data_IF_675416623947
#
_entry.id   IF_675416623947
#
_cell.length_a   1.000
_cell.length_b   1.000
_cell.length_c   1.000
_cell.angle_alpha   90.00
_cell.angle_beta   90.00
_cell.angle_gamma   90.00
#
_symmetry.space_group_name_H-M   'P 1'
#
loop_
_entity.id
_entity.type
_entity.pdbx_description
1 polymer ?
#
# COMPACT_ATOMS: atom_id res chain seq x y z
N UNK A 1 -15.40 0.89 -78.44
CA UNK A 1 -16.14 1.85 -77.59
C UNK A 1 -15.97 0.72 -76.39
N UNK A 2 -15.16 0.46 -75.29
CA UNK A 2 -15.34 1.16 -73.86
C UNK A 2 -16.41 -0.05 -73.15
N UNK A 3 -15.90 -0.51 -72.32
CA UNK A 3 -15.63 0.03 -71.04
C UNK A 3 -14.94 -1.36 -70.50
N UNK A 4 -13.57 -0.81 -69.85
CA UNK A 4 -12.59 -1.33 -68.91
C UNK A 4 -13.34 -0.60 -67.61
N UNK A 5 -13.56 -1.67 -66.57
CA UNK A 5 -13.72 -1.36 -65.62
C UNK A 5 -13.85 -2.65 -64.40
N UNK A 6 -12.00 -2.73 -63.90
CA UNK A 6 -11.88 -2.35 -62.76
C UNK A 6 -11.89 -2.41 -61.52
N UNK A 7 -11.74 -3.69 -60.88
CA UNK A 7 -12.34 -3.84 -59.51
C UNK A 7 -12.18 -2.95 -58.47
N UNK A 8 -13.25 -2.31 -58.04
CA UNK A 8 -13.16 -1.14 -56.96
C UNK A 8 -13.04 -1.79 -55.46
N UNK A 9 -12.25 -1.89 -55.40
CA UNK A 9 -11.70 -1.66 -53.28
C UNK A 9 -12.34 -0.79 -52.91
N UNK A 10 -13.28 -1.36 -51.81
CA UNK A 10 -14.13 -0.87 -50.61
C UNK A 10 -13.38 -0.80 -49.66
N UNK A 11 -12.36 0.23 -49.44
CA UNK A 11 -11.43 0.75 -48.20
C UNK A 11 -13.19 1.40 -47.30
N UNK A 12 -12.94 1.09 -46.08
CA UNK A 12 -13.46 1.53 -44.79
C UNK A 12 -14.70 0.41 -44.36
N UNK A 13 -14.95 0.02 -43.03
CA UNK A 13 -14.49 1.55 -42.10
C UNK A 13 -13.18 0.52 -40.55
N UNK A 14 -12.47 1.48 -40.91
CA UNK A 14 -11.51 1.82 -39.37
C UNK A 14 -12.21 1.90 -38.09
N UNK A 15 -12.58 0.65 -37.47
CA UNK A 15 -13.10 0.27 -35.98
C UNK A 15 -12.06 0.37 -35.28
N UNK A 16 -11.44 1.83 -34.78
CA UNK A 16 -11.10 2.63 -33.94
C UNK A 16 -11.22 1.98 -32.63
N UNK A 17 -11.47 0.81 -31.97
CA UNK A 17 -11.67 0.42 -30.86
C UNK A 17 -11.54 1.82 -30.03
N UNK A 18 -11.89 2.81 -29.84
CA UNK A 18 -11.00 3.41 -28.66
C UNK A 18 -11.32 2.41 -27.33
N UNK A 19 -10.07 2.22 -27.13
CA UNK A 19 -9.62 1.30 -25.81
C UNK A 19 -9.28 2.72 -25.04
N UNK A 20 -10.76 3.01 -23.78
CA UNK A 20 -10.55 3.95 -22.81
C UNK A 20 -9.31 3.78 -22.29
N UNK A 21 -8.27 4.74 -22.27
CA UNK A 21 -6.67 4.76 -22.11
C UNK A 21 -6.61 4.54 -20.36
N UNK A 22 -6.99 3.64 -19.90
CA UNK A 22 -6.53 3.57 -18.60
C UNK A 22 -5.42 2.87 -18.32
N UNK A 23 -4.33 2.80 -19.77
CA UNK A 23 -3.36 2.18 -19.90
C UNK A 23 -2.36 3.10 -19.33
N UNK A 24 -1.43 2.42 -18.58
CA UNK A 24 -0.07 2.46 -17.91
C UNK A 24 0.18 3.33 -16.27
N UNK A 25 -1.38 3.46 -16.05
CA UNK A 25 -1.07 3.86 -14.65
C UNK A 25 -0.45 2.26 -13.95
N UNK A 26 1.02 2.43 -13.10
CA UNK A 26 1.71 1.48 -12.72
C UNK A 26 1.82 1.78 -11.56
N UNK A 27 0.44 0.90 -11.34
CA UNK A 27 0.15 -0.07 -9.70
C UNK A 27 1.02 -0.09 -8.98
N UNK A 28 2.12 -0.82 -9.78
CA UNK A 28 3.33 -1.72 -9.26
C UNK A 28 2.49 -2.96 -8.17
N UNK A 29 3.43 -4.04 -7.40
CA UNK A 29 3.12 -5.18 -6.41
C UNK A 29 2.23 -4.15 -5.38
N UNK A 30 1.80 -3.19 -5.46
CA UNK A 30 0.52 -2.59 -4.45
C UNK A 30 -0.85 -3.11 -4.68
N UNK A 31 -1.02 -3.48 -6.13
CA UNK A 31 -2.80 -3.23 -7.05
C UNK A 31 -2.82 -4.39 -7.51
N UNK A 32 -3.31 -5.04 -7.68
CA UNK A 32 -3.54 -6.27 -8.86
C UNK A 32 -4.31 -4.99 -9.39
N UNK A 33 -3.56 -5.10 -10.75
CA UNK A 33 -4.66 -4.22 -11.95
C UNK A 33 -5.57 -4.84 -12.46
N UNK A 34 -6.08 -6.24 -12.71
CA UNK A 34 -7.19 -6.76 -13.45
C UNK A 34 -8.14 -6.76 -12.29
N UNK A 35 -7.64 -6.91 -11.31
CA UNK A 35 -8.78 -7.04 -9.93
C UNK A 35 -9.59 -5.57 -9.84
N UNK A 36 -9.33 -4.63 -9.85
CA UNK A 36 -8.76 -3.03 -9.84
C UNK A 36 -9.54 -2.49 -10.99
N UNK A 37 -9.70 -3.05 -12.25
CA UNK A 37 -9.75 -2.96 -13.73
C UNK A 37 -11.36 -3.00 -13.77
N UNK A 38 -11.63 -4.28 -12.87
CA UNK A 38 -13.25 -4.52 -12.75
C UNK A 38 -14.05 -4.05 -12.29
N UNK A 39 -13.49 -3.20 -11.06
CA UNK A 39 -14.45 -2.39 -10.42
C UNK A 39 -14.28 -1.05 -10.61
N UNK A 40 -13.17 -0.74 -11.82
CA UNK A 40 -13.35 0.82 -12.73
C UNK A 40 -14.42 0.47 -13.55
N UNK A 41 -14.72 -0.60 -14.06
CA UNK A 41 -15.54 -0.97 -15.82
C UNK A 41 -16.94 -0.67 -14.75
N UNK A 42 -17.15 -0.62 -13.54
CA UNK A 42 -18.55 -0.84 -12.66
C UNK A 42 -18.75 0.31 -12.92
N UNK A 43 -18.13 1.74 -13.24
CA UNK A 43 -18.40 3.35 -13.29
C UNK A 43 -19.30 3.51 -14.44
N UNK A 44 -20.20 4.21 -14.40
CA UNK A 44 -21.29 4.70 -15.30
C UNK A 44 -20.75 5.66 -15.88
N UNK A 45 -19.71 6.38 -15.09
CA UNK A 45 -18.63 7.65 -16.00
C UNK A 45 -17.31 7.60 -15.52
N UNK A 46 -16.66 7.31 -16.70
CA UNK A 46 -14.75 7.24 -16.44
C UNK A 46 -14.41 8.55 -15.95
N UNK A 47 -14.83 9.83 -15.34
CA UNK A 47 -14.11 11.07 -15.41
C UNK A 47 -14.52 11.16 -13.88
N UNK A 48 -16.14 10.90 -13.35
CA UNK A 48 -16.53 11.33 -12.26
C UNK A 48 -16.31 10.00 -11.11
N UNK A 49 -15.95 8.84 -12.00
CA UNK A 49 -15.69 7.31 -11.47
C UNK A 49 -16.29 6.80 -9.43
N UNK A 50 -17.37 7.17 -9.42
CA UNK A 50 -18.04 7.80 -8.30
C UNK A 50 -18.44 6.44 -7.42
N UNK A 51 -18.60 5.06 -8.33
CA UNK A 51 -18.43 3.79 -7.42
C UNK A 51 -17.52 3.49 -7.20
N UNK A 52 -16.61 3.21 -8.05
CA UNK A 52 -15.03 2.53 -7.46
C UNK A 52 -14.43 3.95 -7.03
N UNK A 53 -14.48 5.12 -6.25
CA UNK A 53 -14.38 6.05 -5.84
C UNK A 53 -14.83 5.72 -4.17
N UNK A 54 -15.97 5.93 -4.32
CA UNK A 54 -16.78 5.22 -3.14
C UNK A 54 -16.15 4.26 -2.24
N UNK A 55 -16.11 2.79 -2.93
CA UNK A 55 -15.67 1.85 -2.49
C UNK A 55 -14.21 1.78 -1.85
N UNK A 56 -13.42 2.86 -2.80
CA UNK A 56 -12.11 2.87 -1.98
C UNK A 56 -12.18 3.99 -0.76
N UNK A 57 -12.76 4.96 -0.54
CA UNK A 57 -12.77 5.65 0.60
C UNK A 57 -13.52 5.00 1.67
N UNK A 58 -14.42 4.10 1.49
CA UNK A 58 -15.53 2.61 2.42
C UNK A 58 -14.06 1.79 2.58
N UNK A 59 -13.30 1.71 2.16
CA UNK A 59 -12.20 0.83 2.50
C UNK A 59 -11.17 1.62 3.25
N UNK A 60 -10.72 2.62 3.24
CA UNK A 60 -9.99 3.69 4.12
C UNK A 60 -10.29 3.50 5.27
N UNK A 61 -11.54 3.66 5.65
CA UNK A 61 -12.94 3.94 6.68
C UNK A 61 -12.70 2.69 7.71
N UNK A 62 -13.05 1.47 6.64
CA UNK A 62 -13.16 0.27 7.40
C UNK A 62 -11.38 -0.30 8.13
N UNK A 63 -10.27 0.06 7.12
CA UNK A 63 -9.06 -0.42 7.31
C UNK A 63 -8.77 0.03 8.80
N UNK A 64 -8.61 1.88 9.17
CA UNK A 64 -8.45 2.29 10.35
C UNK A 64 -9.39 1.93 11.18
N UNK A 65 -10.69 2.01 10.81
CA UNK A 65 -11.05 1.11 12.37
C UNK A 65 -10.44 0.08 12.82
N UNK A 66 -10.20 -0.95 11.73
CA UNK A 66 -9.77 -2.49 11.80
C UNK A 66 -8.45 -1.95 12.99
N UNK A 67 -6.81 -0.90 12.26
CA UNK A 67 -6.00 -1.05 12.52
C UNK A 67 -5.97 -0.49 14.08
N UNK A 68 -7.14 0.36 14.40
CA UNK A 68 -7.20 0.76 16.15
C UNK A 68 -7.67 -0.66 17.19
N UNK A 69 -8.55 -1.58 16.24
CA UNK A 69 -9.11 -2.96 16.81
C UNK A 69 -7.64 -3.81 17.08
N UNK A 70 -6.97 -4.00 15.68
CA UNK A 70 -5.94 -4.59 16.25
C UNK A 70 -4.94 -4.18 17.29
N UNK A 71 -4.67 -2.70 17.12
CA UNK A 71 -3.84 -2.58 18.37
C UNK A 71 -4.29 -3.03 20.27
N UNK A 72 -5.58 -2.45 19.83
CA UNK A 72 -6.30 -2.85 21.44
C UNK A 72 -6.05 -4.44 21.25
N UNK A 73 -6.65 -4.92 20.44
CA UNK A 73 -6.71 -6.58 20.59
C UNK A 73 -4.69 -6.94 20.90
N UNK A 74 -3.94 -6.28 20.70
CA UNK A 74 -3.12 -6.52 20.63
C UNK A 74 -2.06 -6.11 22.28
N UNK A 75 -2.77 -5.16 22.59
CA UNK A 75 -2.68 -4.90 23.70
C UNK A 75 -2.80 -5.60 25.06
N UNK A 76 -4.47 -6.36 24.42
CA UNK A 76 -5.22 -7.05 25.61
C UNK A 76 -4.78 -8.92 25.26
N UNK A 77 -3.80 -8.86 24.34
CA UNK A 77 -2.99 -9.98 23.58
C UNK A 77 -4.41 -11.34 23.30
N UNK A 78 -4.98 -10.65 22.26
CA UNK A 78 -6.45 -11.82 22.14
C UNK A 78 -6.04 -12.10 20.86
N UNK A 79 -5.79 -13.49 20.95
CA UNK A 79 -5.14 -14.32 19.29
C UNK A 79 -6.60 -14.33 18.86
N UNK A 80 -7.38 -14.95 19.11
CA UNK A 80 -8.78 -14.94 18.26
C UNK A 80 -9.35 -14.33 17.84
N UNK A 81 -9.36 -13.26 18.69
CA UNK A 81 -9.39 -11.66 18.51
C UNK A 81 -8.89 -10.79 16.89
N UNK A 82 -7.70 -11.14 17.05
CA UNK A 82 -6.50 -10.68 15.96
C UNK A 82 -6.81 -11.47 14.45
N UNK A 83 -6.87 -12.50 14.61
CA UNK A 83 -7.48 -13.73 13.78
C UNK A 83 -8.57 -13.20 12.98
N UNK A 84 -9.60 -12.85 13.64
CA UNK A 84 -10.74 -12.49 12.69
C UNK A 84 -10.42 -10.96 12.46
N UNK A 85 -9.30 -10.02 12.79
CA UNK A 85 -9.62 -8.87 12.07
C UNK A 85 -8.84 -9.16 11.28
N UNK A 86 -7.73 -10.03 10.87
CA UNK A 86 -6.86 -10.23 9.71
C UNK A 86 -7.83 -10.73 8.49
N UNK A 87 -8.41 -11.64 9.13
CA UNK A 87 -10.06 -12.59 8.31
C UNK A 87 -10.44 -11.22 7.65
N UNK A 88 -10.87 -10.45 8.53
CA UNK A 88 -12.44 -9.42 7.94
C UNK A 88 -11.22 -8.75 7.23
N UNK A 89 -10.41 -7.94 7.31
CA UNK A 89 -9.84 -6.85 6.45
C UNK A 89 -9.14 -7.55 5.12
N UNK A 90 -8.51 -8.64 5.22
CA UNK A 90 -7.78 -9.43 4.22
C UNK A 90 -9.54 -9.57 3.32
N UNK A 91 -10.60 -9.69 3.52
CA UNK A 91 -12.01 -9.74 2.68
C UNK A 91 -11.69 -8.83 2.28
N UNK A 92 -11.63 -7.62 2.46
CA UNK A 92 -11.98 -6.13 2.23
C UNK A 92 -10.73 -5.93 1.20
N UNK A 93 -9.47 -5.77 1.58
CA UNK A 93 -8.49 -5.76 0.76
C UNK A 93 -8.60 -6.32 -0.41
N UNK A 94 -8.82 -8.02 -0.96
CA UNK A 94 -8.87 -8.87 -1.74
C UNK A 94 -9.84 -8.14 -3.08
N UNK A 95 -11.11 -7.68 -2.46
CA UNK A 95 -11.70 -7.37 -3.01
C UNK A 95 -11.63 -5.96 -4.35
N UNK A 96 -10.38 -4.93 -3.81
CA UNK A 96 -9.79 -3.86 -4.47
C UNK A 96 -8.42 -4.36 -5.10
N UNK A 97 -8.01 -5.54 -4.86
CA UNK A 97 -6.96 -6.23 -5.25
C UNK A 97 -5.22 -5.83 -4.38
N UNK A 98 -5.50 -4.89 -3.37
CA UNK A 98 -4.52 -4.77 -2.30
C UNK A 98 -3.82 -5.80 -2.09
N UNK A 99 -2.81 -6.43 -3.11
CA UNK A 99 -2.25 -7.62 -3.05
C UNK A 99 -1.42 -7.58 -1.49
N UNK A 100 -0.18 -6.96 -1.44
CA UNK A 100 0.67 -6.50 -0.14
C UNK A 100 -0.26 -6.88 1.18
N UNK A 101 -1.27 -5.50 1.43
CA UNK A 101 -2.54 -5.53 2.81
C UNK A 101 -3.08 -6.88 2.98
N UNK A 102 -3.46 -6.98 1.66
CA UNK A 102 -4.37 -8.98 1.71
C UNK A 102 -3.43 -9.72 2.62
N UNK A 103 -2.14 -9.74 1.62
CA UNK A 103 -0.84 -10.66 2.09
C UNK A 103 -0.71 -11.05 3.76
N UNK A 104 -0.43 -9.47 4.08
CA UNK A 104 -0.22 -9.32 5.89
C UNK A 104 -1.56 -9.48 6.36
N UNK A 105 -2.57 -8.88 6.07
CA UNK A 105 -3.96 -9.83 6.77
C UNK A 105 -3.90 -11.36 6.90
N UNK A 106 -3.71 -11.79 5.90
CA UNK A 106 -3.36 -13.05 5.83
C UNK A 106 -3.06 -13.79 6.89
N UNK A 107 -1.66 -13.25 7.04
CA UNK A 107 -0.61 -13.78 8.35
C UNK A 107 -0.76 -12.97 9.45
N UNK A 108 -1.39 -12.37 10.32
CA UNK A 108 -2.52 -12.04 10.74
C UNK A 108 -3.21 -12.87 11.32
N UNK A 109 -3.99 -13.60 10.21
CA UNK A 109 -5.06 -14.40 10.30
C UNK A 109 -4.67 -15.58 10.97
N UNK A 110 -3.29 -15.85 10.59
CA UNK A 110 -2.58 -17.73 10.40
C UNK A 110 -1.99 -17.31 11.89
N UNK A 111 -1.31 -16.27 12.50
CA UNK A 111 -0.91 -16.34 13.80
C UNK A 111 -1.76 -16.11 14.61
N UNK A 112 -2.77 -15.37 14.59
CA UNK A 112 -4.25 -15.23 15.56
C UNK A 112 -4.33 -17.02 15.71
N UNK A 113 -4.46 -17.94 14.99
CA UNK A 113 -4.98 -19.43 14.80
C UNK A 113 -3.88 -19.94 15.49
N UNK A 114 -2.52 -19.59 16.22
CA UNK A 114 -1.52 -20.25 16.49
C UNK A 114 -0.98 -20.99 15.36
N UNK A 115 -0.81 -20.44 14.31
CA UNK A 115 0.10 -21.12 12.86
C UNK A 115 1.20 -20.52 12.81
N UNK A 116 2.25 -21.33 11.75
CA UNK A 116 3.10 -20.20 11.45
C UNK A 116 2.73 -19.70 9.87
N UNK A 117 3.65 -18.76 9.51
CA UNK A 117 3.25 -17.40 8.27
C UNK A 117 1.93 -18.37 7.42
N UNK A 118 2.55 -19.39 7.17
CA UNK A 118 1.76 -20.28 5.71
C UNK A 118 0.60 -21.20 6.07
N UNK A 119 -0.02 -20.54 7.47
CA UNK A 119 -1.35 -21.81 7.61
C UNK A 119 -0.83 -22.95 8.00
N UNK A 120 0.20 -23.52 7.77
CA UNK A 120 0.35 -24.84 7.65
C UNK A 120 0.47 -25.44 8.71
N UNK A 121 1.86 -25.17 9.50
CA UNK A 121 2.21 -25.67 11.01
C UNK A 121 1.43 -24.93 12.19
N UNK A 122 1.46 -25.53 13.10
CA UNK A 122 0.65 -25.29 14.54
C UNK A 122 2.17 -24.72 15.23
N UNK A 123 1.92 -23.20 15.97
CA UNK A 123 2.95 -22.89 16.21
C UNK A 123 1.71 -22.32 17.80
N UNK A 124 2.67 -23.18 19.07
CA UNK A 124 1.97 -23.50 19.97
C UNK A 124 2.61 -21.98 21.03
N UNK A 125 3.54 -21.61 20.97
CA UNK A 125 4.39 -20.24 21.57
C UNK A 125 3.30 -19.17 21.16
N UNK A 126 2.13 -18.75 22.20
CA UNK A 126 1.19 -17.97 22.04
C UNK A 126 2.59 -16.21 21.64
N UNK A 127 3.21 -15.68 22.89
CA UNK A 127 3.95 -14.83 22.97
C UNK A 127 5.04 -14.72 21.32
N UNK A 128 5.53 -15.56 20.44
CA UNK A 128 5.83 -15.39 19.83
C UNK A 128 4.91 -15.17 18.45
N UNK A 129 4.01 -16.02 18.42
CA UNK A 129 2.38 -15.66 17.59
C UNK A 129 2.06 -13.82 17.83
N UNK A 130 2.33 -13.52 19.42
CA UNK A 130 1.95 -12.09 19.08
C UNK A 130 3.00 -11.23 18.83
N UNK A 131 4.05 -11.18 18.99
CA UNK A 131 5.58 -10.67 18.59
C UNK A 131 4.84 -10.98 17.09
N UNK A 132 4.51 -11.72 16.27
CA UNK A 132 4.64 -11.82 14.69
C UNK A 132 3.63 -11.07 14.20
N UNK A 133 2.36 -11.02 14.65
CA UNK A 133 1.45 -10.20 14.56
C UNK A 133 1.89 -9.02 14.39
N UNK A 134 2.90 -8.53 15.29
CA UNK A 134 3.13 -7.59 15.80
C UNK A 134 4.11 -6.80 14.73
N UNK A 135 4.96 -7.71 14.07
CA UNK A 135 6.27 -7.35 12.96
C UNK A 135 4.89 -7.24 12.19
N UNK A 136 4.13 -7.99 12.11
CA UNK A 136 3.35 -8.13 10.73
C UNK A 136 2.46 -6.57 10.60
N UNK A 137 1.79 -6.35 11.76
CA UNK A 137 0.80 -5.40 11.58
C UNK A 137 1.59 -4.37 11.37
N UNK A 138 2.75 -3.58 11.46
CA UNK A 138 3.85 -2.62 11.46
C UNK A 138 4.28 -2.43 9.59
N UNK A 139 4.17 -3.99 8.79
CA UNK A 139 4.19 -3.90 7.75
C UNK A 139 2.91 -4.18 7.42
N UNK A 140 1.76 -3.88 7.71
CA UNK A 140 0.38 -3.55 6.73
C UNK A 140 0.58 -2.54 7.34
N UNK A 141 0.68 -1.41 8.15
CA UNK A 141 0.79 0.10 8.20
C UNK A 141 1.05 0.64 6.96
N UNK A 142 2.55 -0.05 6.21
CA UNK A 142 3.05 0.71 5.54
C UNK A 142 2.35 0.34 4.29
N UNK A 143 2.70 -0.94 4.32
CA UNK A 143 1.72 -1.78 2.79
C UNK A 143 0.31 -0.51 2.40
N UNK A 144 -0.45 -0.29 3.49
CA UNK A 144 -1.95 0.07 3.68
C UNK A 144 -1.35 1.97 3.07
N UNK A 145 -0.58 2.72 3.65
CA UNK A 145 0.07 3.79 3.11
C UNK A 145 0.56 3.89 1.63
N UNK A 146 1.36 3.07 1.18
CA UNK A 146 1.51 2.71 0.29
C UNK A 146 0.06 3.13 -0.91
N UNK A 147 -0.60 1.77 -1.06
CA UNK A 147 -1.51 1.68 -1.89
C UNK A 147 -2.37 2.75 -1.29
N UNK A 148 -3.09 3.44 -0.66
CA UNK A 148 -3.83 4.89 0.04
C UNK A 148 -3.21 5.84 -0.77
N UNK A 149 -1.61 6.15 -1.27
CA UNK A 149 -1.20 7.17 -1.67
C UNK A 149 -1.21 7.02 -2.99
N UNK A 150 -0.98 5.55 -3.87
CA UNK A 150 -1.37 5.95 -5.38
C UNK A 150 -2.80 5.73 -5.79
N UNK A 151 -3.43 5.28 -5.09
CA UNK A 151 -5.05 5.25 -4.81
C UNK A 151 -5.60 6.59 -5.25
N UNK A 152 -5.56 7.28 -3.92
CA UNK A 152 -5.56 9.41 -4.21
C UNK A 152 -4.92 9.80 -5.24
N UNK A 153 -3.72 9.35 -5.36
CA UNK A 153 -2.99 9.91 -7.00
C UNK A 153 -4.10 9.77 -7.82
N UNK A 154 -4.32 8.32 -8.12
CA UNK A 154 -5.02 7.90 -9.25
C UNK A 154 -6.71 9.09 -9.35
N UNK A 155 -6.97 8.69 -8.47
CA UNK A 155 -8.30 9.64 -8.09
C UNK A 155 -8.70 10.99 -7.74
N UNK A 156 -6.85 11.71 -7.91
CA UNK A 156 -6.92 13.03 -7.38
C UNK A 156 -7.16 13.71 -5.90
N UNK A 157 -7.75 12.68 -5.10
CA UNK A 157 -8.05 12.69 -3.81
C UNK A 157 -6.62 13.77 -3.23
N UNK A 158 -6.68 15.20 -3.38
CA UNK A 158 -5.71 15.62 -2.69
C UNK A 158 -6.22 16.22 -0.97
N UNK A 159 -5.38 15.98 0.37
CA UNK A 159 -5.43 16.50 1.33
C UNK A 159 -5.89 18.07 1.60
N UNK A 160 -5.96 19.14 0.56
CA UNK A 160 -6.14 20.29 0.72
C UNK A 160 -6.89 20.68 -0.89
N UNK A 161 -7.91 20.23 -0.94
CA UNK A 161 -9.25 20.89 -1.84
C UNK A 161 -10.45 21.26 -1.25
N UNK A 162 -10.56 22.35 -0.60
CA UNK A 162 -12.19 23.09 -0.37
C UNK A 162 -12.84 23.66 -1.39
N UNK A 163 -13.47 22.61 -2.17
CA UNK A 163 -14.52 22.26 -3.09
C UNK A 163 -14.65 21.05 -3.90
N UNK A 164 -15.77 20.03 -2.95
CA UNK A 164 -17.05 20.56 -3.10
C UNK A 164 -17.93 19.05 -2.96
N UNK A 165 -18.20 19.12 -2.00
CA UNK A 165 -19.52 18.89 -1.42
C UNK A 165 -19.67 17.95 0.16
N UNK A 166 -20.30 18.62 1.31
CA UNK A 166 -19.66 18.29 2.55
C UNK A 166 -20.24 17.35 3.44
N UNK A 167 -19.85 15.98 2.07
CA UNK A 167 -19.89 14.74 2.86
C UNK A 167 -18.92 14.15 3.01
N UNK A 168 -17.79 13.84 2.16
CA UNK A 168 -16.80 13.66 1.70
C UNK A 168 -15.64 13.48 2.16
N UNK A 169 -15.22 13.75 3.34
CA UNK A 169 -14.19 14.31 3.87
C UNK A 169 -13.21 12.99 4.35
N UNK A 170 -12.09 12.60 3.66
CA UNK A 170 -11.14 11.63 4.05
C UNK A 170 -10.93 11.50 6.23
N UNK A 171 -11.21 10.41 6.41
CA UNK A 171 -11.06 10.16 7.83
C UNK A 171 -9.81 10.67 8.50
N UNK A 172 -9.69 11.75 9.64
CA UNK A 172 -8.33 12.50 9.94
C UNK A 172 -8.03 11.92 10.37
N UNK A 173 -7.57 10.38 10.79
CA UNK A 173 -7.02 8.92 11.13
C UNK A 173 -5.71 9.13 9.90
N UNK A 174 -6.53 9.19 8.36
CA UNK A 174 -5.64 8.28 7.75
C UNK A 174 -4.25 9.20 7.41
N UNK A 175 -4.85 11.06 7.57
CA UNK A 175 -3.81 11.88 7.48
C UNK A 175 -2.48 11.94 9.07
N UNK A 176 -3.00 11.40 9.97
CA UNK A 176 -2.67 10.91 10.96
C UNK A 176 -1.29 9.68 10.81
N UNK A 177 -2.05 8.60 10.07
CA UNK A 177 -0.99 7.22 10.23
C UNK A 177 0.01 7.70 8.70
N UNK A 178 -0.54 8.21 7.96
CA UNK A 178 0.27 8.56 7.22
C UNK A 178 1.76 9.53 8.00
N UNK A 179 1.24 10.46 8.31
CA UNK A 179 2.48 11.34 8.77
C UNK A 179 3.09 10.68 10.00
N UNK A 180 2.56 9.69 10.67
CA UNK A 180 3.54 8.49 11.79
C UNK A 180 4.14 8.04 11.24
N UNK A 181 3.68 7.12 9.90
CA UNK A 181 4.45 6.04 9.47
C UNK A 181 5.85 7.21 8.51
N UNK A 182 5.46 8.25 7.98
CA UNK A 182 6.55 8.75 7.31
C UNK A 182 7.30 9.61 7.99
N UNK A 183 7.19 9.69 9.80
CA UNK A 183 8.38 10.14 10.33
C UNK A 183 8.78 9.17 11.21
N UNK A 184 8.56 7.78 10.94
CA UNK A 184 9.51 6.40 11.24
C UNK A 184 10.40 6.59 10.08
N UNK A 185 10.21 6.51 9.22
CA UNK A 185 11.11 6.48 7.90
C UNK A 185 12.32 7.20 8.17
N UNK A 186 11.64 8.68 8.16
CA UNK A 186 12.83 9.96 8.14
C UNK A 186 14.05 9.45 9.40
N UNK A 187 13.15 9.11 10.60
CA UNK A 187 14.09 8.64 12.20
C UNK A 187 15.06 7.84 12.23
N UNK A 188 14.60 6.72 11.09
CA UNK A 188 15.43 5.21 10.58
C UNK A 188 16.72 5.47 9.82
N UNK A 189 15.77 6.38 8.81
CA UNK A 189 17.43 6.63 7.86
C UNK A 189 18.65 7.50 8.50
N UNK A 190 18.11 8.81 9.33
CA UNK A 190 18.91 9.33 9.97
C UNK A 190 19.73 8.28 11.04
N UNK A 191 19.33 7.29 11.73
CA UNK A 191 19.99 6.45 12.36
C UNK A 191 21.35 5.13 11.32
N UNK A 192 20.48 4.99 10.49
CA UNK A 192 21.25 4.43 9.40
C UNK A 192 22.78 5.27 8.74
N UNK A 193 22.40 6.67 8.68
CA UNK A 193 23.14 7.57 8.02
C UNK A 193 24.48 8.23 8.90
N UNK A 194 23.99 7.68 10.25
CA UNK A 194 24.81 8.22 11.11
C UNK A 194 26.04 6.97 11.83
N UNK A 195 25.58 5.75 11.52
CA UNK A 195 26.89 5.01 11.65
C UNK A 195 28.27 4.74 10.96
N UNK A 196 27.75 5.44 9.25
CA UNK A 196 28.75 5.25 8.23
C UNK A 196 29.72 6.08 8.58
N UNK A 197 30.34 7.31 9.46
CA UNK A 197 30.93 8.40 9.50
C UNK A 197 32.82 7.18 9.59
N UNK A 198 33.70 7.42 8.72
CA UNK A 198 35.00 6.86 8.96
C UNK A 198 35.61 7.20 9.99
N UNK A 199 35.87 7.12 11.15
CA UNK A 199 36.76 7.28 12.03
C UNK A 199 38.68 8.09 11.51
N UNK A 200 38.61 8.78 10.92
CA UNK A 200 39.90 9.02 10.51
C UNK A 200 41.03 9.50 12.03
N UNK A 201 42.01 8.38 12.12
CA UNK A 201 43.21 8.05 12.77
C UNK A 201 43.94 8.84 12.29
N UNK A 202 44.21 10.53 13.16
CA UNK A 202 45.26 10.92 12.68
C UNK A 202 47.02 10.61 13.23
N UNK A 203 47.81 10.16 12.09
CA UNK A 203 48.91 9.90 12.49
C UNK A 203 49.88 10.84 12.97
N UNK A 204 50.88 11.05 13.81
CA UNK A 204 51.30 11.56 14.80
C UNK A 204 53.21 11.42 14.65
N UNK A 205 53.40 12.39 13.46
CA UNK A 205 54.82 11.93 13.06
C UNK A 205 55.54 12.70 14.36
N UNK A 206 56.62 12.26 14.84
CA UNK A 206 57.62 13.02 15.65
C UNK A 206 58.58 13.18 14.77
N UNK A 207 59.00 14.19 14.48
CA UNK A 207 60.43 14.40 14.14
C UNK A 207 61.02 14.83 15.73
N UNK A 208 62.54 14.18 15.84
CA UNK A 208 62.98 14.68 16.82
C UNK A 208 64.36 15.41 16.09
N UNK A 209 64.69 16.71 16.32
CA UNK A 209 65.69 17.59 15.97
C UNK A 209 66.77 17.59 16.96
N UNK A 210 68.11 17.16 16.43
CA UNK A 210 69.55 17.40 17.67
C UNK A 210 69.37 18.79 18.05
N UNK A 211 69.98 18.84 18.86
CA UNK A 211 71.40 20.70 18.86
C UNK A 211 71.90 20.26 20.45
N UNK A 212 73.10 20.34 20.63
CA UNK A 212 74.27 20.44 21.36
C UNK A 212 74.19 21.15 22.38
N UNK A 213 74.89 20.41 23.34
CA UNK A 213 76.24 20.84 24.03
C UNK A 213 76.54 20.08 25.44
#
# INVERSE_FOLDING_TARGET
MSDSHNPRESEAENVENAEGSTGLYDWGDNVDTSTFEQILEMDDDEEEREFSRSIVIGFFEQAETTFTQIEAALESKDLPKLSSLGHFLKGSSATLGLTKVKNSCEKIQHFGQKKDQEGIADEDDEDKCLKRIEETFQTLKKDYVEAVNILKTFFGINSQDGSTTEDEQIPKTVTSLISTVTKEEDEKEKEATTILTPVVTSTITSTIVSLET
#
